data_IF_652916959970
#
_entry.id   IF_652916959970
#
_cell.length_a   1.000
_cell.length_b   1.000
_cell.length_c   1.000
_cell.angle_alpha   90.00
_cell.angle_beta   90.00
_cell.angle_gamma   90.00
#
_symmetry.space_group_name_H-M   'P 1'
#
loop_
_entity.id
_entity.type
_entity.pdbx_description
1 polymer ?
#
# COMPACT_ATOMS: atom_id res chain seq x y z
N UNK A 1 43.89 4.04 15.07
CA UNK A 1 43.63 5.27 13.98
C UNK A 1 42.17 4.89 13.86
N UNK A 2 41.57 6.22 13.08
CA UNK A 2 40.27 6.17 13.18
C UNK A 2 39.84 6.07 11.89
N UNK A 3 39.23 4.45 11.48
CA UNK A 3 38.90 4.27 10.11
C UNK A 3 37.76 5.25 9.78
N UNK A 4 38.99 5.61 8.71
CA UNK A 4 37.53 7.05 8.08
C UNK A 4 36.11 5.34 7.34
N UNK A 5 35.58 6.38 8.16
CA UNK A 5 33.74 5.63 7.35
C UNK A 5 33.62 5.61 6.13
N UNK A 6 33.27 4.63 5.48
CA UNK A 6 33.29 5.11 4.32
C UNK A 6 31.51 4.72 4.30
N UNK A 7 31.11 5.77 4.60
CA UNK A 7 29.44 6.10 4.46
C UNK A 7 28.98 6.17 2.94
N UNK A 8 27.74 5.51 3.20
CA UNK A 8 27.25 4.94 1.72
C UNK A 8 26.09 6.58 1.30
N UNK A 9 25.74 6.72 0.22
CA UNK A 9 24.89 7.58 -0.23
C UNK A 9 23.59 6.46 -0.21
N UNK A 10 22.21 7.61 0.22
CA UNK A 10 20.63 7.13 -0.02
C UNK A 10 20.49 6.17 -0.63
N UNK A 11 21.31 6.45 -2.52
CA UNK A 11 20.63 5.55 -3.24
C UNK A 11 21.83 4.13 -3.75
N UNK A 12 22.72 4.91 -3.00
CA UNK A 12 23.86 2.90 -2.18
C UNK A 12 23.02 2.04 -1.77
N UNK A 13 22.36 2.53 -0.64
CA UNK A 13 21.57 1.80 0.25
C UNK A 13 20.40 1.45 -0.25
N UNK A 14 19.43 1.95 -0.96
CA UNK A 14 18.38 1.77 -2.06
C UNK A 14 18.81 0.39 -2.80
N UNK A 15 19.74 0.91 -3.64
CA UNK A 15 20.57 -0.32 -3.96
C UNK A 15 20.48 -1.80 -3.53
N UNK A 16 21.35 -1.47 -1.98
CA UNK A 16 21.42 -3.01 -1.74
C UNK A 16 19.91 -3.26 -1.26
N UNK A 17 19.02 -2.85 -0.78
CA UNK A 17 17.66 -2.66 -0.53
C UNK A 17 17.37 -3.91 -1.81
N UNK A 18 17.17 -3.02 -3.39
CA UNK A 18 16.65 -4.25 -4.27
C UNK A 18 17.12 -5.64 -4.26
N UNK A 19 18.56 -5.74 -3.71
CA UNK A 19 18.86 -7.42 -3.50
C UNK A 19 17.97 -8.17 -2.53
N UNK A 20 17.14 -7.62 -1.55
CA UNK A 20 16.58 -8.22 -0.48
C UNK A 20 15.39 -9.27 -1.35
N UNK A 21 15.43 -10.74 -0.76
CA UNK A 21 14.08 -11.74 -1.69
C UNK A 21 13.05 -11.56 -1.05
N UNK A 22 12.28 -11.76 -1.01
CA UNK A 22 10.88 -11.66 -0.51
C UNK A 22 10.71 -12.39 0.73
N UNK A 23 9.78 -12.92 1.68
CA UNK A 23 9.59 -13.87 2.10
C UNK A 23 8.60 -14.47 1.39
N UNK A 24 9.12 -15.94 1.81
CA UNK A 24 8.04 -17.12 1.29
C UNK A 24 6.24 -16.80 1.34
N UNK A 25 6.28 -17.74 0.53
CA UNK A 25 4.43 -17.13 0.11
C UNK A 25 3.41 -18.16 1.31
N UNK A 26 2.16 -17.91 1.71
CA UNK A 26 1.82 -18.44 2.55
C UNK A 26 0.21 -18.26 1.86
N UNK A 27 -0.75 -19.49 2.38
CA UNK A 27 -2.10 -19.01 1.43
C UNK A 27 -2.81 -18.59 2.81
N UNK A 28 -4.12 -17.35 2.06
CA UNK A 28 -4.64 -16.81 3.24
C UNK A 28 -6.06 -16.65 2.73
N UNK A 29 -6.62 -16.34 3.78
CA UNK A 29 -8.44 -16.08 2.87
C UNK A 29 -8.93 -14.81 2.42
N UNK A 30 -9.71 -14.84 1.86
CA UNK A 30 -9.71 -13.21 1.48
C UNK A 30 -10.11 -12.00 1.97
N UNK A 31 -11.16 -12.93 3.61
CA UNK A 31 -10.88 -11.86 4.59
C UNK A 31 -9.81 -11.07 5.16
N UNK A 32 -8.76 -11.94 4.87
CA UNK A 32 -7.52 -11.44 5.46
C UNK A 32 -6.68 -11.12 4.35
N UNK A 33 -6.63 -11.03 2.90
CA UNK A 33 -5.84 -10.57 2.29
C UNK A 33 -5.59 -9.46 1.89
N UNK A 34 -6.75 -8.19 1.98
CA UNK A 34 -6.73 -7.20 1.77
C UNK A 34 -5.11 -6.17 2.50
N UNK A 35 -4.22 -5.61 1.47
CA UNK A 35 -3.26 -5.19 1.81
C UNK A 35 -1.83 -5.96 1.71
N UNK A 36 -2.20 -7.01 1.82
CA UNK A 36 -0.76 -8.11 0.90
C UNK A 36 -0.75 -8.06 -0.26
N UNK A 37 0.46 -8.77 -0.35
CA UNK A 37 0.60 -8.58 -1.90
C UNK A 37 0.88 -10.17 -2.67
N UNK A 38 0.54 -10.42 -3.79
CA UNK A 38 0.43 -11.49 -4.27
C UNK A 38 1.61 -11.86 -4.20
N UNK A 39 1.69 -13.92 -4.21
CA UNK A 39 3.15 -14.46 -4.59
C UNK A 39 3.22 -14.72 -5.70
N UNK A 40 2.18 -15.07 -6.32
CA UNK A 40 2.15 -15.68 -7.88
C UNK A 40 0.79 -14.34 -8.73
N UNK A 41 0.67 -14.47 -10.13
CA UNK A 41 0.33 -13.99 -11.02
C UNK A 41 -1.35 -14.70 -10.90
N UNK A 42 -2.13 -14.04 -10.76
CA UNK A 42 -3.49 -14.68 -11.03
C UNK A 42 -4.30 -14.70 -11.87
N UNK A 43 -4.70 -15.74 -12.83
CA UNK A 43 -5.37 -16.13 -13.94
C UNK A 43 -6.71 -16.28 -13.90
N UNK A 44 -8.39 -15.99 -14.38
CA UNK A 44 -9.27 -15.74 -14.33
C UNK A 44 -9.72 -17.14 -14.59
N UNK A 45 -10.09 -18.54 -13.84
CA UNK A 45 -10.38 -19.39 -14.21
C UNK A 45 -12.00 -19.37 -14.79
N UNK A 46 -12.28 -18.24 -14.36
CA UNK A 46 -13.96 -18.62 -14.93
C UNK A 46 -14.02 -17.09 -15.60
N UNK A 47 -14.98 -17.06 -16.52
CA UNK A 47 -15.13 -15.34 -16.95
C UNK A 47 -16.43 -14.92 -16.27
N UNK A 48 -16.16 -13.67 -16.14
CA UNK A 48 -17.76 -12.64 -15.47
C UNK A 48 -18.12 -11.63 -16.10
N UNK A 49 -19.24 -11.33 -16.41
CA UNK A 49 -20.17 -12.07 -15.83
C UNK A 49 -20.33 -13.53 -16.48
N UNK A 50 -20.65 -14.49 -15.66
CA UNK A 50 -21.04 -16.21 -16.22
C UNK A 50 -22.14 -16.27 -17.95
N UNK A 51 -23.07 -15.37 -17.32
CA UNK A 51 -24.42 -15.17 -18.55
C UNK A 51 -24.31 -13.35 -18.83
N UNK A 52 -24.91 -13.56 -20.07
CA UNK A 52 -25.33 -12.24 -20.88
C UNK A 52 -26.71 -11.62 -20.14
N UNK A 53 -26.48 -10.55 -18.92
CA UNK A 53 -27.77 -10.04 -18.58
C UNK A 53 -28.06 -8.53 -18.75
N UNK A 54 -29.04 -8.20 -18.01
CA UNK A 54 -29.67 -6.53 -18.47
C UNK A 54 -28.93 -5.90 -17.07
N UNK A 55 -28.62 -4.56 -18.06
CA UNK A 55 -28.30 -3.57 -16.96
C UNK A 55 -28.91 -2.40 -17.05
N UNK A 56 -30.31 -2.75 -17.05
CA UNK A 56 -30.98 -2.27 -16.95
C UNK A 56 -32.40 -1.88 -16.46
N UNK A 57 -33.76 -2.11 -15.96
CA UNK A 57 -35.09 -2.55 -15.89
C UNK A 57 -35.67 -2.12 -16.72
N UNK A 58 -36.97 -3.51 -17.76
CA UNK A 58 -37.05 -3.26 -18.75
C UNK A 58 -37.48 -4.33 -19.40
N UNK A 59 -37.73 -4.74 -20.69
CA UNK A 59 -38.05 -5.34 -21.19
C UNK A 59 -36.86 -6.09 -22.45
N UNK A 60 -36.41 -7.46 -22.17
CA UNK A 60 -35.80 -8.18 -23.34
C UNK A 60 -36.42 -8.45 -24.70
N UNK A 61 -35.63 -8.06 -25.59
CA UNK A 61 -36.51 -8.37 -27.28
C UNK A 61 -34.98 -8.49 -27.61
N UNK A 62 -35.96 -8.49 -28.94
CA UNK A 62 -34.72 -8.70 -29.98
C UNK A 62 -34.89 -7.29 -30.96
N UNK A 63 -33.53 -6.62 -30.95
CA UNK A 63 -33.70 -5.44 -31.13
C UNK A 63 -34.32 -5.15 -32.49
N UNK A 64 -34.36 -5.97 -33.71
CA UNK A 64 -35.11 -5.65 -34.75
C UNK A 64 -36.44 -5.39 -35.00
N UNK A 65 -37.02 -5.99 -33.78
CA UNK A 65 -38.50 -6.11 -33.46
C UNK A 65 -38.90 -4.63 -32.92
N UNK A 66 -38.06 -3.67 -32.61
CA UNK A 66 -38.31 -2.42 -32.33
C UNK A 66 -37.82 -1.14 -33.35
N UNK A 67 -36.85 -2.18 -34.66
CA UNK A 67 -36.76 -0.58 -35.69
C UNK A 67 -37.52 0.13 -35.95
N UNK A 68 -37.33 1.25 -36.23
CA UNK A 68 -38.25 2.21 -36.32
C UNK A 68 -39.52 2.41 -35.25
N UNK A 69 -39.37 2.31 -34.40
CA UNK A 69 -40.12 2.93 -33.41
C UNK A 69 -40.31 4.21 -32.68
N UNK A 70 -40.74 5.06 -32.61
CA UNK A 70 -41.04 6.32 -32.49
C UNK A 70 -42.22 6.63 -31.26
N UNK A 71 -42.25 7.88 -30.55
CA UNK A 71 -43.49 8.03 -29.75
C UNK A 71 -44.60 8.66 -30.62
N UNK A 72 -44.18 8.85 -32.37
CA UNK A 72 -45.67 8.54 -32.52
C UNK A 72 -45.94 7.57 -33.92
N UNK A 73 -45.03 6.46 -33.74
CA UNK A 73 -45.39 5.20 -34.16
C UNK A 73 -44.63 4.32 -33.60
N UNK A 74 -45.00 3.69 -32.21
CA UNK A 74 -44.50 2.49 -31.12
C UNK A 74 -44.49 1.55 -31.45
N UNK A 75 -43.20 0.37 -31.49
CA UNK A 75 -43.38 -0.65 -31.71
C UNK A 75 -44.39 -1.54 -30.50
N UNK A 76 -45.09 -2.30 -31.23
CA UNK A 76 -46.37 -3.21 -30.37
C UNK A 76 -45.23 -4.56 -30.24
N UNK A 77 -44.72 -4.82 -29.38
CA UNK A 77 -45.02 -6.63 -28.48
C UNK A 77 -45.58 -7.45 -27.85
N UNK A 78 -45.73 -8.53 -28.37
CA UNK A 78 -46.70 -9.65 -27.00
C UNK A 78 -45.88 -9.56 -25.91
N UNK A 79 -46.20 -9.27 -24.57
CA UNK A 79 -45.49 -9.49 -23.20
C UNK A 79 -45.65 -11.04 -22.90
N UNK A 80 -44.57 -11.76 -23.55
CA UNK A 80 -44.82 -13.48 -22.94
C UNK A 80 -43.71 -13.91 -21.74
N UNK A 81 -44.23 -13.01 -20.61
CA UNK A 81 -43.63 -13.87 -19.01
C UNK A 81 -42.72 -12.47 -18.76
N UNK A 82 -41.99 -12.93 -17.62
CA UNK A 82 -41.01 -12.11 -16.90
C UNK A 82 -39.62 -12.80 -16.53
N UNK A 83 -38.50 -12.52 -16.08
CA UNK A 83 -37.28 -12.93 -16.19
C UNK A 83 -37.59 -13.00 -14.37
N UNK A 84 -37.04 -13.96 -13.49
CA UNK A 84 -37.16 -14.14 -11.96
C UNK A 84 -35.94 -14.01 -11.87
N UNK A 85 -35.46 -12.91 -10.71
CA UNK A 85 -33.83 -13.02 -10.02
C UNK A 85 -33.70 -14.39 -9.42
N UNK A 86 -32.49 -14.57 -9.74
CA UNK A 86 -31.73 -16.07 -9.33
C UNK A 86 -32.17 -17.08 -10.21
N UNK A 87 -32.69 -16.87 -10.97
CA UNK A 87 -33.24 -18.24 -12.12
C UNK A 87 -33.01 -18.11 -13.46
N UNK A 88 -32.78 -19.01 -14.12
CA UNK A 88 -32.38 -19.46 -15.19
C UNK A 88 -34.27 -18.79 -16.06
N UNK A 89 -33.98 -18.11 -17.21
CA UNK A 89 -35.30 -17.72 -18.13
C UNK A 89 -35.98 -18.91 -18.49
N UNK A 90 -37.17 -19.37 -18.16
CA UNK A 90 -38.33 -20.43 -19.02
C UNK A 90 -38.36 -20.39 -20.20
N UNK A 91 -38.75 -19.47 -20.96
CA UNK A 91 -38.39 -19.32 -22.20
C UNK A 91 -37.66 -18.86 -23.21
N UNK A 92 -37.82 -18.73 -24.41
CA UNK A 92 -37.15 -18.39 -25.32
C UNK A 92 -38.10 -16.63 -25.34
N UNK A 93 -36.99 -15.48 -26.17
CA UNK A 93 -37.63 -14.41 -26.85
C UNK A 93 -38.20 -14.81 -28.31
N UNK A 94 -39.81 -14.82 -28.63
CA UNK A 94 -39.83 -15.41 -29.47
C UNK A 94 -40.40 -13.97 -30.72
N UNK A 95 -39.90 -13.72 -31.95
CA UNK A 95 -40.39 -12.95 -32.98
C UNK A 95 -41.70 -12.05 -32.00
N UNK A 96 -41.64 -10.86 -31.79
CA UNK A 96 -42.42 -10.01 -31.68
C UNK A 96 -43.24 -9.97 -30.43
N UNK A 97 -42.39 -11.12 -29.54
CA UNK A 97 -42.15 -10.76 -28.29
C UNK A 97 -41.27 -10.71 -26.77
N UNK A 98 -41.80 -9.65 -25.93
CA UNK A 98 -40.71 -8.83 -25.25
C UNK A 98 -41.21 -9.74 -23.62
N UNK A 99 -40.28 -10.19 -22.90
CA UNK A 99 -40.51 -10.74 -22.00
C UNK A 99 -39.52 -9.57 -20.92
N UNK A 100 -40.44 -9.02 -19.61
CA UNK A 100 -39.91 -8.20 -18.58
C UNK A 100 -38.74 -9.09 -18.13
N UNK A 101 -37.97 -8.01 -17.97
CA UNK A 101 -36.57 -8.18 -16.90
C UNK A 101 -35.74 -6.95 -15.99
N UNK A 102 -35.82 -7.58 -14.71
CA UNK A 102 -34.98 -6.49 -13.71
C UNK A 102 -33.71 -6.41 -14.11
N UNK A 103 -32.80 -5.41 -13.99
CA UNK A 103 -31.59 -5.07 -13.88
C UNK A 103 -30.67 -6.34 -13.07
N UNK A 104 -29.78 -6.83 -13.74
CA UNK A 104 -29.06 -8.16 -13.32
C UNK A 104 -29.93 -9.36 -13.62
N UNK A 105 -30.76 -9.24 -14.29
CA UNK A 105 -31.68 -10.48 -14.46
C UNK A 105 -30.90 -11.26 -16.08
N UNK A 106 -30.89 -12.50 -16.20
CA UNK A 106 -30.45 -13.06 -17.27
C UNK A 106 -31.05 -13.06 -18.42
N UNK A 107 -30.38 -12.82 -19.85
CA UNK A 107 -30.58 -12.38 -20.93
C UNK A 107 -31.51 -14.03 -21.34
N UNK A 108 -32.96 -13.67 -21.90
CA UNK A 108 -33.45 -15.04 -22.54
C UNK A 108 -33.19 -15.54 -23.91
N UNK A 109 -32.81 -16.46 -23.82
CA UNK A 109 -32.60 -16.76 -25.55
C UNK A 109 -33.04 -16.14 -26.68
N UNK A 110 -32.91 -15.99 -27.53
CA UNK A 110 -33.41 -15.02 -28.40
C UNK A 110 -33.60 -13.48 -28.60
N UNK A 111 -33.48 -12.96 -27.36
CA UNK A 111 -32.84 -11.71 -26.92
C UNK A 111 -31.45 -11.31 -27.13
N UNK A 112 -31.56 -10.02 -27.79
CA UNK A 112 -30.06 -9.80 -27.79
C UNK A 112 -30.01 -8.12 -27.69
N UNK A 113 -31.14 -7.65 -26.68
CA UNK A 113 -31.19 -6.12 -26.22
C UNK A 113 -32.32 -5.92 -25.30
N UNK A 114 -32.28 -5.11 -24.08
CA UNK A 114 -33.19 -4.61 -23.51
C UNK A 114 -33.82 -3.04 -23.75
N UNK A 115 -34.96 -3.12 -23.89
CA UNK A 115 -35.59 -1.80 -23.99
C UNK A 115 -35.80 -1.05 -22.31
N UNK A 116 -35.49 0.20 -22.47
CA UNK A 116 -35.41 0.41 -20.62
C UNK A 116 -37.20 0.76 -20.69
N UNK A 117 -37.25 0.40 -19.19
CA UNK A 117 -39.03 0.71 -18.92
C UNK A 117 -39.47 2.19 -19.26
N UNK A 118 -38.36 2.98 -18.91
CA UNK A 118 -38.94 5.10 -19.27
C UNK A 118 -39.77 4.52 -21.05
N UNK A 119 -39.13 3.52 -21.91
CA UNK A 119 -39.03 3.69 -23.54
C UNK A 119 -40.18 2.74 -23.73
N UNK A 120 -41.32 2.40 -22.37
CA UNK A 120 -42.42 1.31 -22.65
C UNK A 120 -43.61 1.97 -21.89
N UNK A 121 -45.22 1.44 -22.63
CA UNK A 121 -46.21 1.47 -22.16
C UNK A 121 -47.05 0.11 -21.99
N UNK A 122 -47.25 0.02 -21.21
CA UNK A 122 -48.06 -1.38 -21.07
C UNK A 122 -49.54 -1.04 -21.11
N UNK A 123 -49.97 -1.95 -22.41
CA UNK A 123 -51.46 -1.40 -23.09
C UNK A 123 -52.43 -2.00 -22.22
N UNK A 124 -51.92 -3.59 -21.82
CA UNK A 124 -52.96 -4.56 -21.27
C UNK A 124 -52.01 -5.38 -20.79
N UNK A 125 -52.59 -6.44 -20.23
CA UNK A 125 -51.71 -7.59 -19.41
C UNK A 125 -51.11 -8.43 -20.63
N UNK A 126 -51.36 -8.17 -21.71
CA UNK A 126 -50.70 -8.92 -23.15
C UNK A 126 -49.52 -8.48 -24.32
N UNK A 127 -49.81 -6.70 -23.91
CA UNK A 127 -49.10 -5.96 -24.94
C UNK A 127 -48.18 -5.03 -24.29
N UNK A 128 -47.35 -4.90 -24.80
CA UNK A 128 -46.19 -3.49 -24.73
C UNK A 128 -46.10 -2.27 -25.65
N UNK A 129 -46.33 -1.30 -25.67
CA UNK A 129 -45.74 -0.65 -26.67
C UNK A 129 -44.39 0.17 -26.45
N UNK A 130 -43.29 -0.27 -27.79
CA UNK A 130 -42.09 0.56 -27.66
C UNK A 130 -41.96 1.64 -28.06
N UNK A 131 -41.33 3.10 -27.57
CA UNK A 131 -41.46 4.47 -27.69
C UNK A 131 -39.90 4.82 -28.63
N UNK A 132 -39.21 3.99 -28.04
CA UNK A 132 -38.12 4.12 -28.91
C UNK A 132 -36.93 2.73 -29.08
N UNK A 133 -36.56 2.55 -30.20
CA UNK A 133 -36.00 1.22 -30.85
C UNK A 133 -34.03 1.14 -30.31
N UNK A 134 -34.13 0.13 -30.05
CA UNK A 134 -33.02 -0.40 -29.13
C UNK A 134 -31.86 -0.76 -30.32
N UNK A 135 -30.28 -0.83 -30.05
CA UNK A 135 -29.26 -1.54 -31.14
C UNK A 135 -28.81 -3.14 -30.76
N UNK A 136 -28.67 -4.27 -31.54
CA UNK A 136 -28.20 -5.28 -30.62
C UNK A 136 -26.59 -4.98 -29.58
N UNK A 137 -27.33 -5.61 -28.71
CA UNK A 137 -26.34 -5.34 -27.41
C UNK A 137 -26.82 -4.33 -26.39
N UNK A 138 -27.65 -3.36 -26.72
CA UNK A 138 -28.10 -2.37 -26.07
C UNK A 138 -28.56 -2.21 -24.35
N UNK A 139 -27.71 -1.93 -23.63
CA UNK A 139 -28.44 -2.43 -21.97
C UNK A 139 -28.03 -3.81 -21.62
N UNK A 140 -27.24 -4.78 -22.55
CA UNK A 140 -26.87 -5.95 -22.27
C UNK A 140 -25.16 -5.97 -21.86
N UNK A 141 -25.07 -6.65 -20.55
CA UNK A 141 -23.61 -7.01 -20.08
C UNK A 141 -23.50 -8.39 -20.80
N UNK A 142 -22.83 -8.61 -22.05
CA UNK A 142 -22.50 -9.74 -22.30
C UNK A 142 -21.37 -10.90 -21.28
N UNK A 143 -21.52 -12.38 -21.39
CA UNK A 143 -20.87 -13.23 -21.02
C UNK A 143 -19.48 -12.53 -21.37
N UNK A 144 -18.20 -13.06 -19.93
CA UNK A 144 -17.23 -12.55 -20.11
C UNK A 144 -16.75 -11.38 -20.74
N UNK A 145 -17.80 -10.20 -20.89
CA UNK A 145 -17.56 -9.04 -20.77
C UNK A 145 -16.28 -7.75 -20.32
N UNK A 146 -16.61 -8.26 -18.63
CA UNK A 146 -16.07 -7.79 -17.61
C UNK A 146 -14.67 -8.51 -17.43
N UNK A 147 -14.71 -9.55 -17.47
CA UNK A 147 -13.95 -10.83 -17.09
C UNK A 147 -13.38 -11.43 -17.99
N UNK A 148 -12.64 -11.90 -18.63
CA UNK A 148 -12.42 -12.76 -19.64
C UNK A 148 -11.79 -14.45 -19.55
N UNK A 149 -12.37 -15.63 -19.41
CA UNK A 149 -11.46 -16.75 -19.21
C UNK A 149 -10.09 -16.43 -19.55
N UNK A 150 -9.28 -17.29 -18.57
CA UNK A 150 -7.66 -16.68 -18.49
C UNK A 150 -7.27 -15.80 -19.09
N UNK A 151 -7.50 -14.73 -18.16
CA UNK A 151 -7.05 -13.30 -18.29
C UNK A 151 -6.31 -12.93 -16.86
N UNK A 152 -5.10 -12.67 -16.97
CA UNK A 152 -4.25 -12.28 -15.83
C UNK A 152 -4.96 -10.79 -15.20
N UNK A 153 -5.42 -11.23 -13.93
CA UNK A 153 -5.90 -10.15 -13.27
C UNK A 153 -4.61 -9.52 -12.41
N UNK A 154 -4.15 -10.48 -11.88
CA UNK A 154 -3.01 -9.17 -10.93
C UNK A 154 -2.13 -10.12 -11.08
N UNK A 155 -0.82 -9.61 -10.91
CA UNK A 155 0.69 -9.81 -11.00
C UNK A 155 1.41 -9.83 -9.48
N UNK A 156 2.06 -10.71 -9.71
CA UNK A 156 2.59 -11.02 -8.47
C UNK A 156 3.63 -10.34 -8.14
N UNK A 157 3.68 -9.49 -6.73
CA UNK A 157 3.62 -8.57 -5.91
C UNK A 157 3.00 -7.44 -5.99
N UNK A 158 1.80 -7.00 -6.81
CA UNK A 158 0.88 -6.54 -6.83
C UNK A 158 0.08 -6.64 -5.32
N UNK A 159 -0.36 -5.30 -5.08
CA UNK A 159 -0.92 -4.93 -3.63
C UNK A 159 -2.33 -5.39 -3.62
N UNK A 160 -3.22 -5.97 -3.01
CA UNK A 160 -4.28 -6.31 -2.62
C UNK A 160 -5.26 -5.16 -1.86
N UNK A 161 -6.00 -4.54 -2.81
CA UNK A 161 -6.97 -3.50 -2.63
C UNK A 161 -8.27 -4.22 -2.38
N UNK A 162 -9.31 -3.46 -1.38
CA UNK A 162 -10.46 -3.57 -1.40
C UNK A 162 -11.25 -3.89 -2.34
N UNK A 163 -11.30 -3.30 -3.74
CA UNK A 163 -11.45 -3.75 -4.82
C UNK A 163 -10.99 -4.81 -5.66
N UNK A 164 -10.02 -5.34 -5.33
CA UNK A 164 -9.87 -6.53 -5.84
C UNK A 164 -9.94 -7.78 -5.73
N UNK A 165 -10.10 -7.16 -4.08
CA UNK A 165 -11.16 -8.69 -3.10
C UNK A 165 -12.82 -8.52 -4.00
N UNK A 166 -13.25 -7.69 -4.34
CA UNK A 166 -14.32 -7.89 -4.93
C UNK A 166 -14.73 -8.83 -6.45
N UNK A 167 -13.16 -8.78 -7.14
CA UNK A 167 -13.04 -9.13 -8.07
C UNK A 167 -12.82 -10.83 -8.07
N UNK A 168 -11.90 -10.52 -6.88
CA UNK A 168 -11.63 -12.14 -6.52
C UNK A 168 -13.27 -13.15 -6.02
N UNK A 169 -13.88 -12.81 -5.19
CA UNK A 169 -14.98 -13.17 -4.98
C UNK A 169 -15.96 -13.03 -6.00
N UNK A 170 -16.14 -12.38 -6.72
CA UNK A 170 -16.66 -12.92 -7.90
C UNK A 170 -16.25 -13.72 -8.91
N UNK A 171 -15.56 -14.41 -8.95
CA UNK A 171 -14.52 -15.19 -9.49
C UNK A 171 -14.49 -16.70 -8.29
N UNK A 172 -15.34 -16.65 -7.27
CA UNK A 172 -15.16 -17.93 -6.71
C UNK A 172 -14.13 -17.87 -5.56
N UNK A 173 -13.06 -17.34 -6.27
CA UNK A 173 -11.83 -17.50 -5.47
C UNK A 173 -11.87 -16.79 -3.80
N UNK A 174 -11.30 -17.65 -2.89
CA UNK A 174 -12.17 -18.04 -1.73
C UNK A 174 -10.58 -17.38 -0.50
N UNK A 175 -9.25 -18.38 -1.43
CA UNK A 175 -8.27 -17.89 -0.73
C UNK A 175 -7.22 -17.42 -1.94
N UNK A 176 -5.69 -16.94 -1.41
CA UNK A 176 -5.25 -16.38 -2.14
C UNK A 176 -3.93 -16.99 -2.27
N UNK A 177 -2.53 -16.99 -2.70
CA UNK A 177 -1.23 -17.02 -2.35
C UNK A 177 -0.66 -15.82 -2.03
N UNK A 178 -0.11 -15.17 -0.56
CA UNK A 178 0.13 -14.27 -1.02
C UNK A 178 1.80 -14.19 -0.09
N UNK A 179 2.59 -12.83 -0.16
CA UNK A 179 4.28 -12.91 0.93
C UNK A 179 3.89 -13.08 2.12
N UNK A 180 4.83 -13.85 2.78
CA UNK A 180 4.42 -13.98 3.68
C UNK A 180 4.31 -12.52 5.15
N UNK A 181 4.18 -12.10 6.11
CA UNK A 181 3.94 -10.87 6.73
C UNK A 181 5.39 -11.26 7.51
N UNK A 182 6.66 -9.49 7.64
CA UNK A 182 7.60 -9.57 7.92
C UNK A 182 7.25 -9.67 9.32
N UNK A 183 7.72 -10.51 10.45
CA UNK A 183 8.05 -10.08 12.03
C UNK A 183 9.62 -9.59 12.22
N UNK A 184 9.42 -8.11 13.11
CA UNK A 184 10.27 -7.60 13.36
C UNK A 184 10.26 -7.64 14.72
N UNK A 185 11.79 -7.98 15.46
CA UNK A 185 12.06 -7.35 16.85
C UNK A 185 12.58 -6.32 17.00
N UNK A 186 11.94 -5.32 17.83
CA UNK A 186 12.19 -3.66 18.19
C UNK A 186 13.09 -4.15 19.52
N UNK A 187 14.31 -3.59 19.56
CA UNK A 187 15.19 -3.51 20.95
C UNK A 187 15.72 -1.96 21.15
N UNK A 188 15.32 -1.55 21.85
CA UNK A 188 15.88 -0.02 22.23
C UNK A 188 16.73 -0.55 23.49
N UNK A 189 18.28 0.63 22.97
CA UNK A 189 18.72 0.15 24.57
C UNK A 189 19.39 1.82 24.72
N UNK A 190 19.78 2.33 26.29
CA UNK A 190 20.09 3.23 26.80
C UNK A 190 19.81 3.80 28.17
N UNK A 191 21.28 3.43 29.05
CA UNK A 191 21.13 3.51 30.48
C UNK A 191 19.90 4.78 30.92
N UNK A 192 19.73 6.06 30.18
CA UNK A 192 18.33 6.83 30.47
C UNK A 192 17.59 6.41 30.03
N UNK A 193 16.94 5.43 29.90
CA UNK A 193 16.10 5.19 28.74
C UNK A 193 15.17 4.19 30.02
N UNK A 194 13.62 4.80 30.23
CA UNK A 194 12.74 3.78 31.20
C UNK A 194 11.32 4.01 30.83
N UNK A 195 11.05 2.96 30.91
CA UNK A 195 9.17 2.51 30.17
C UNK A 195 8.15 3.59 30.39
N UNK A 196 7.35 4.08 28.95
CA UNK A 196 6.79 5.01 28.70
C UNK A 196 5.73 5.26 30.20
N UNK A 197 5.28 4.18 30.70
CA UNK A 197 4.57 4.37 32.41
C UNK A 197 5.07 4.98 33.07
N UNK A 198 6.30 5.13 33.45
CA UNK A 198 7.42 6.24 34.50
C UNK A 198 6.54 7.24 34.89
N UNK A 199 5.45 7.45 35.76
CA UNK A 199 4.62 8.56 36.06
C UNK A 199 5.89 9.77 35.93
N UNK A 200 7.15 9.55 37.40
CA UNK A 200 8.00 10.45 37.78
C UNK A 200 9.57 9.86 37.08
N UNK A 201 10.10 11.05 36.81
CA UNK A 201 11.25 11.03 35.63
C UNK A 201 12.33 11.60 36.95
N UNK A 202 13.24 10.28 37.22
CA UNK A 202 14.70 10.94 37.34
C UNK A 202 15.17 12.12 36.38
N UNK A 203 16.36 12.69 37.80
CA UNK A 203 17.38 13.58 36.71
C UNK A 203 17.95 12.85 35.74
N UNK A 204 18.06 13.09 34.10
CA UNK A 204 18.94 12.22 33.61
C UNK A 204 18.31 11.03 32.77
N UNK A 205 16.96 10.79 32.80
CA UNK A 205 15.89 9.95 32.32
C UNK A 205 14.82 10.34 31.68
N UNK A 206 14.95 9.75 30.54
CA UNK A 206 13.64 9.80 29.60
C UNK A 206 12.99 8.47 29.15
N UNK A 207 11.76 9.14 28.56
CA UNK A 207 11.00 7.62 28.60
C UNK A 207 10.96 7.20 26.86
N UNK A 208 11.16 5.91 27.03
CA UNK A 208 11.34 5.14 26.20
C UNK A 208 10.40 5.41 24.65
N UNK A 209 10.73 6.38 23.39
CA UNK A 209 9.97 7.63 22.43
C UNK A 209 9.84 6.31 21.46
N UNK A 210 11.49 5.94 20.97
CA UNK A 210 11.73 5.14 20.17
C UNK A 210 10.84 3.55 19.94
N UNK A 211 11.23 2.79 20.99
CA UNK A 211 10.46 1.63 20.77
C UNK A 211 9.00 1.98 20.39
N UNK A 212 8.14 2.70 21.21
CA UNK A 212 6.64 2.96 20.37
C UNK A 212 6.64 3.31 19.53
N UNK A 213 7.09 4.60 18.78
CA UNK A 213 7.16 5.22 17.52
C UNK A 213 7.35 4.09 16.54
N UNK A 214 8.86 3.62 16.82
CA UNK A 214 8.87 2.76 15.43
C UNK A 214 8.07 1.67 15.29
N UNK A 215 7.75 1.04 15.66
CA UNK A 215 5.97 -0.23 16.23
C UNK A 215 5.25 0.34 15.75
N UNK A 216 4.72 1.61 15.59
CA UNK A 216 4.07 2.38 14.87
C UNK A 216 3.93 2.33 13.81
N UNK A 217 5.54 3.07 13.02
CA UNK A 217 5.42 2.50 11.46
C UNK A 217 5.51 1.28 11.05
N UNK A 218 6.34 0.80 11.86
CA UNK A 218 6.55 -0.80 11.21
C UNK A 218 5.03 -1.53 11.09
N UNK A 219 4.05 -1.23 11.97
CA UNK A 219 3.07 -1.88 11.89
C UNK A 219 1.92 -1.26 10.81
N UNK A 220 2.48 0.06 10.46
CA UNK A 220 1.37 0.95 9.59
C UNK A 220 2.21 0.46 8.09
N UNK A 221 3.31 0.03 8.07
CA UNK A 221 3.72 -0.84 6.76
C UNK A 221 3.36 -2.21 6.54
N UNK A 222 2.00 -2.10 7.35
CA UNK A 222 1.93 -4.00 7.44
C UNK A 222 2.86 -5.05 7.71
N UNK A 223 4.07 -5.10 8.50
CA UNK A 223 4.74 -5.76 9.52
C UNK A 223 3.99 -5.60 11.00
N UNK A 224 4.60 -7.25 11.15
CA UNK A 224 4.08 -7.71 12.60
C UNK A 224 5.34 -6.96 14.01
N UNK A 225 5.08 -6.38 15.08
CA UNK A 225 6.16 -6.34 15.55
C UNK A 225 6.09 -7.96 16.70
N UNK A 226 6.88 -8.43 16.78
CA UNK A 226 7.46 -9.39 17.80
C UNK A 226 7.33 -9.67 19.06
N UNK A 227 8.82 -9.43 19.06
CA UNK A 227 9.26 -8.39 20.11
C UNK A 227 9.87 -7.09 20.30
N UNK A 228 9.11 -6.39 21.23
CA UNK A 228 9.41 -5.01 21.92
C UNK A 228 9.84 -4.74 22.95
N UNK A 229 11.21 -4.89 23.21
CA UNK A 229 11.89 -4.51 24.52
C UNK A 229 13.18 -4.01 24.46
N UNK A 230 13.63 -3.73 25.89
CA UNK A 230 14.45 -2.31 26.44
C UNK A 230 15.54 -3.64 27.11
N UNK A 231 16.58 -3.47 26.15
CA UNK A 231 17.60 -3.80 26.86
C UNK A 231 19.04 -3.05 27.46
N UNK A 232 19.45 -3.36 28.19
CA UNK A 232 20.84 -2.78 29.11
C UNK A 232 21.92 -2.34 28.05
N UNK A 233 22.41 -1.15 28.17
CA UNK A 233 23.65 -1.17 26.94
C UNK A 233 24.85 -1.74 27.47
N UNK A 234 24.82 -3.29 27.61
CA UNK A 234 25.83 -4.19 28.13
C UNK A 234 26.05 -4.93 26.79
N UNK A 235 27.08 -4.92 26.02
CA UNK A 235 27.39 -5.79 24.48
C UNK A 235 26.71 -7.48 24.86
N UNK A 236 26.89 -8.01 25.96
CA UNK A 236 26.59 -9.37 25.96
C UNK A 236 24.82 -9.59 26.51
N UNK A 237 24.34 -8.53 26.87
CA UNK A 237 22.60 -8.53 27.29
C UNK A 237 21.94 -8.05 25.49
N UNK A 238 22.65 -7.05 24.91
CA UNK A 238 22.41 -6.62 23.32
C UNK A 238 22.00 -7.94 22.52
N UNK A 239 23.78 -8.78 22.33
CA UNK A 239 23.83 -10.17 21.97
C UNK A 239 22.80 -11.03 21.99
N UNK A 240 22.82 -11.36 23.46
CA UNK A 240 21.95 -12.35 23.68
C UNK A 240 20.81 -11.88 23.18
N UNK A 241 19.91 -10.75 23.57
CA UNK A 241 18.44 -10.36 23.27
C UNK A 241 18.65 -10.14 21.08
N UNK A 242 19.51 -10.06 20.78
CA UNK A 242 19.83 -10.31 19.28
C UNK A 242 19.41 -11.46 19.10
N UNK A 243 20.55 -12.27 19.67
CA UNK A 243 20.01 -13.88 19.09
C UNK A 243 19.19 -14.60 19.65
N UNK A 244 18.10 -14.48 20.53
CA UNK A 244 16.70 -15.05 20.71
C UNK A 244 15.64 -14.19 19.58
N UNK A 245 15.67 -12.90 19.31
CA UNK A 245 15.09 -12.51 18.15
C UNK A 245 15.52 -13.22 17.02
N UNK A 246 16.62 -13.68 16.37
CA UNK A 246 17.00 -14.29 15.14
C UNK A 246 16.07 -15.86 14.87
N UNK A 247 15.44 -16.06 16.30
CA UNK A 247 14.95 -17.34 16.24
C UNK A 247 13.74 -17.57 15.11
N UNK A 248 12.96 -15.91 14.96
CA UNK A 248 11.30 -16.12 14.75
C UNK A 248 11.07 -14.63 14.02
N UNK A 249 12.14 -13.88 14.01
CA UNK A 249 12.05 -12.62 13.26
C UNK A 249 12.51 -12.77 12.16
N UNK A 250 12.23 -11.89 11.18
CA UNK A 250 13.16 -11.31 9.85
C UNK A 250 13.48 -10.53 9.42
N UNK A 251 13.75 -9.74 10.78
CA UNK A 251 14.07 -8.24 10.85
C UNK A 251 14.53 -7.90 12.47
N UNK A 252 15.73 -7.46 12.46
CA UNK A 252 15.80 -6.87 13.70
C UNK A 252 16.17 -5.08 13.96
N UNK A 253 15.31 -4.50 14.43
CA UNK A 253 15.86 -3.07 14.87
C UNK A 253 16.36 -2.44 15.76
N UNK A 254 17.45 -2.62 16.06
CA UNK A 254 18.44 -1.70 17.08
C UNK A 254 17.97 -0.36 17.24
N UNK A 255 17.55 0.71 18.53
CA UNK A 255 18.06 1.67 18.72
C UNK A 255 18.36 2.24 19.78
N UNK A 256 19.29 3.15 19.75
CA UNK A 256 19.48 3.65 21.17
C UNK A 256 21.20 3.64 21.00
N UNK A 257 21.73 4.34 22.31
CA UNK A 257 23.42 4.69 22.12
C UNK A 257 23.46 5.81 21.77
N UNK A 258 23.52 6.65 22.69
CA UNK A 258 23.57 7.97 21.97
C UNK A 258 24.69 8.98 22.14
N UNK A 259 26.16 8.18 22.52
CA UNK A 259 27.25 8.99 22.65
C UNK A 259 28.33 8.65 21.74
N UNK A 260 29.56 9.50 21.64
CA UNK A 260 30.70 9.04 21.01
C UNK A 260 31.13 7.40 21.06
N UNK A 261 30.69 6.82 20.39
CA UNK A 261 31.56 5.17 20.62
C UNK A 261 29.56 4.13 19.79
N UNK A 262 29.02 5.12 18.94
CA UNK A 262 27.31 4.24 19.08
C UNK A 262 27.86 3.43 18.06
N UNK A 263 28.20 4.07 17.01
CA UNK A 263 28.95 3.29 15.84
C UNK A 263 29.62 1.82 15.71
N UNK A 264 30.63 1.93 16.48
CA UNK A 264 31.68 0.83 17.14
C UNK A 264 30.74 -0.22 17.88
N UNK A 265 29.78 0.34 18.55
CA UNK A 265 28.83 -0.82 19.63
C UNK A 265 28.04 -1.43 18.75
N UNK A 266 26.93 -0.64 18.01
CA UNK A 266 26.44 -1.68 17.58
C UNK A 266 26.70 -2.65 15.99
N UNK A 267 27.93 -1.92 15.42
CA UNK A 267 28.53 -2.71 15.01
C UNK A 267 29.40 -4.10 15.42
N UNK A 268 29.66 -3.94 16.82
CA UNK A 268 29.90 -5.07 17.65
C UNK A 268 28.95 -5.83 17.90
N UNK A 269 27.99 -5.51 18.38
CA UNK A 269 26.93 -6.21 18.44
C UNK A 269 26.36 -7.37 17.23
N UNK A 270 26.73 -6.86 16.01
CA UNK A 270 25.97 -7.48 14.72
C UNK A 270 27.59 -8.46 14.81
N UNK A 271 28.58 -8.10 14.77
CA UNK A 271 29.81 -9.00 14.74
C UNK A 271 29.82 -10.17 15.69
N UNK A 272 28.63 -10.20 16.91
CA UNK A 272 28.81 -11.06 18.07
C UNK A 272 27.62 -11.95 17.64
N UNK A 273 26.37 -11.88 16.44
CA UNK A 273 25.60 -12.58 15.92
C UNK A 273 26.17 -13.67 14.94
N UNK A 274 25.83 -14.56 14.63
CA UNK A 274 26.18 -15.61 13.68
C UNK A 274 26.12 -14.88 12.60
N UNK A 275 26.75 -15.94 11.34
CA UNK A 275 26.66 -15.50 10.07
C UNK A 275 26.44 -14.21 9.92
N UNK A 276 27.09 -12.73 10.68
CA UNK A 276 26.73 -11.80 10.67
C UNK A 276 27.71 -11.03 9.19
N UNK A 277 27.18 -10.11 8.50
CA UNK A 277 27.27 -9.12 7.33
C UNK A 277 27.21 -7.86 7.81
N UNK A 278 28.08 -7.12 7.30
CA UNK A 278 28.22 -5.85 7.79
C UNK A 278 27.99 -4.85 5.96
N UNK A 279 26.78 -4.71 5.86
CA UNK A 279 26.62 -4.07 4.63
C UNK A 279 26.51 -2.43 4.53
N UNK A 280 26.05 -1.62 5.53
CA UNK A 280 26.42 -0.16 5.50
C UNK A 280 26.56 0.39 7.12
N UNK A 281 27.77 1.02 6.65
CA UNK A 281 28.50 1.19 7.92
C UNK A 281 28.33 3.08 8.06
N UNK A 282 26.94 3.50 8.15
CA UNK A 282 26.79 5.23 8.39
C UNK A 282 25.90 5.35 6.88
N UNK A 283 25.20 6.54 6.20
CA UNK A 283 24.50 6.85 5.65
C UNK A 283 24.61 8.30 5.70
N UNK A 284 24.77 9.43 4.20
CA UNK A 284 25.28 10.39 3.97
C UNK A 284 23.99 11.45 3.80
N UNK A 285 23.54 11.38 4.72
CA UNK A 285 21.93 11.90 5.25
C UNK A 285 21.73 12.75 6.56
N UNK A 286 20.62 13.61 6.61
CA UNK A 286 20.23 14.40 7.68
C UNK A 286 19.20 14.29 7.54
N UNK A 287 18.74 14.01 8.78
CA UNK A 287 19.04 13.77 10.14
C UNK A 287 19.31 12.05 9.56
N UNK A 288 20.39 11.25 10.65
CA UNK A 288 20.31 9.52 10.64
C UNK A 288 21.74 9.20 10.26
N UNK A 289 22.54 10.27 9.86
CA UNK A 289 24.28 9.60 9.51
C UNK A 289 24.13 8.30 10.08
N UNK A 290 24.08 7.88 11.41
CA UNK A 290 24.77 6.72 12.22
C UNK A 290 24.43 5.83 11.99
N UNK A 291 23.33 5.46 10.84
CA UNK A 291 22.41 4.35 10.26
C UNK A 291 23.36 3.22 10.04
N UNK A 292 23.31 1.92 10.20
CA UNK A 292 23.97 0.63 9.86
C UNK A 292 22.70 -0.28 9.65
N UNK A 293 22.99 -1.22 8.33
CA UNK A 293 22.27 -1.89 7.66
C UNK A 293 23.72 -3.49 7.90
N UNK A 294 22.92 -4.74 8.29
CA UNK A 294 23.59 -5.71 8.11
C UNK A 294 22.61 -6.76 8.13
N UNK A 295 23.27 -7.87 7.42
CA UNK A 295 22.38 -9.00 7.40
C UNK A 295 22.94 -10.30 8.54
N UNK A 296 22.06 -11.32 9.24
CA UNK A 296 22.66 -12.08 9.55
C UNK A 296 22.06 -13.77 9.31
N UNK A 297 22.73 -14.41 8.32
CA UNK A 297 21.98 -15.60 7.74
C UNK A 297 20.51 -14.44 6.27
N UNK A 298 19.15 -15.15 7.43
CA UNK A 298 18.30 -14.36 6.12
C UNK A 298 17.59 -13.10 7.01
N UNK A 299 17.90 -13.05 8.48
CA UNK A 299 17.66 -11.82 8.92
C UNK A 299 18.30 -10.57 8.67
N UNK A 300 18.02 -9.37 8.46
CA UNK A 300 17.98 -7.87 7.99
C UNK A 300 18.44 -7.44 9.68
N UNK A 301 19.33 -6.64 9.64
CA UNK A 301 19.86 -6.37 11.38
C UNK A 301 19.68 -4.22 10.58
N UNK A 302 18.96 -3.68 11.36
CA UNK A 302 19.20 -2.59 11.56
C UNK A 302 19.58 -1.74 12.51
N UNK A 303 20.66 -1.07 12.56
CA UNK A 303 20.93 0.12 13.91
C UNK A 303 20.67 1.56 13.31
N UNK A 304 19.66 1.49 14.58
CA UNK A 304 19.33 3.01 13.98
C UNK A 304 19.56 4.26 15.27
N UNK A 305 19.72 5.59 14.69
CA UNK A 305 19.87 6.54 16.07
C UNK A 305 19.53 6.54 17.29
N UNK A 306 19.92 6.81 18.37
CA UNK A 306 18.93 7.16 19.42
C UNK A 306 17.97 8.35 19.54
N UNK A 307 18.45 9.48 18.75
CA UNK A 307 17.46 10.43 18.97
C UNK A 307 16.30 10.02 18.07
N UNK A 308 15.22 10.62 18.49
CA UNK A 308 13.77 10.52 18.24
C UNK A 308 13.34 10.94 16.05
N UNK A 309 14.00 11.94 15.80
CA UNK A 309 13.27 12.40 14.76
C UNK A 309 14.16 11.52 13.36
N UNK A 310 15.84 11.21 14.10
CA UNK A 310 16.68 10.92 13.22
C UNK A 310 15.92 9.37 12.94
N UNK A 311 16.00 8.81 13.77
CA UNK A 311 15.43 6.91 14.11
C UNK A 311 13.85 7.20 12.92
N UNK A 312 13.18 8.05 13.10
CA UNK A 312 11.82 8.17 12.48
C UNK A 312 12.24 8.55 11.08
N UNK A 313 12.67 8.79 10.53
CA UNK A 313 13.04 9.53 9.59
C UNK A 313 14.08 8.65 8.51
N UNK A 314 14.66 7.82 9.54
CA UNK A 314 15.73 6.70 8.77
C UNK A 314 15.15 5.16 8.73
N UNK A 315 13.94 5.42 9.64
CA UNK A 315 12.81 4.26 9.42
C UNK A 315 12.27 4.44 8.17
N UNK A 316 11.48 5.30 7.98
CA UNK A 316 10.65 5.55 7.06
C UNK A 316 11.89 5.93 5.32
N UNK A 317 12.90 6.07 5.70
CA UNK A 317 13.84 6.42 4.22
C UNK A 317 14.39 4.80 4.12
N UNK A 318 14.57 3.54 4.99
CA UNK A 318 14.96 2.85 4.79
C UNK A 318 14.81 1.47 5.37
N UNK A 319 14.15 1.34 6.28
CA UNK A 319 13.35 0.24 7.13
C UNK A 319 12.19 0.20 6.63
N UNK A 320 11.19 0.83 6.60
CA UNK A 320 10.27 0.64 5.52
C UNK A 320 10.28 0.31 4.31
N UNK A 321 11.15 0.58 3.51
CA UNK A 321 11.45 0.35 2.25
C UNK A 321 12.01 -1.41 2.30
N UNK A 322 12.57 -1.52 3.00
CA UNK A 322 13.35 -3.13 2.87
C UNK A 322 12.39 -4.20 3.27
N UNK A 323 11.53 -3.21 4.36
CA UNK A 323 10.27 -4.27 4.42
C UNK A 323 9.23 -4.61 3.71
N UNK A 324 9.20 -3.67 2.92
CA UNK A 324 8.05 -3.48 1.74
C UNK A 324 8.91 -4.86 0.68
N UNK A 325 10.30 -4.87 0.70
CA UNK A 325 10.85 -5.34 -0.26
C UNK A 325 10.59 -7.17 0.32
N UNK A 326 10.89 -7.15 1.75
CA UNK A 326 9.99 -8.47 2.27
C UNK A 326 9.05 -9.33 2.40
N UNK A 327 7.92 -8.52 1.92
CA UNK A 327 6.58 -8.43 1.55
C UNK A 327 6.37 -8.55 0.03
N UNK A 328 7.47 -8.72 -0.74
CA UNK A 328 7.17 -8.48 -2.39
C UNK A 328 6.98 -7.57 -3.20
N UNK A 329 7.09 -6.62 -2.35
CA UNK A 329 7.90 -4.98 -3.44
C UNK A 329 8.29 -5.34 -4.84
N UNK A 330 7.81 -4.95 -6.09
CA UNK A 330 8.46 -4.85 -7.24
C UNK A 330 9.38 -3.98 -7.26
N UNK A 331 10.88 -3.94 -7.94
CA UNK A 331 11.87 -3.18 -7.92
C UNK A 331 11.01 -1.71 -9.06
N UNK A 332 9.85 -2.29 -10.01
CA UNK A 332 9.47 -0.88 -10.90
C UNK A 332 8.61 0.26 -10.15
N UNK A 333 7.99 -0.51 -8.85
CA UNK A 333 7.40 0.06 -7.62
C UNK A 333 8.28 1.27 -6.91
N UNK A 334 7.16 2.12 -6.96
CA UNK A 334 8.19 3.61 -6.17
C UNK A 334 7.94 3.41 -4.51
N UNK A 335 9.51 3.68 -4.31
CA UNK A 335 10.05 3.14 -2.97
C UNK A 335 8.96 3.89 -1.88
N UNK A 336 8.58 5.12 -2.51
CA UNK A 336 7.53 6.30 -1.39
C UNK A 336 6.39 6.12 -2.33
N UNK A 337 5.65 5.25 -1.18
CA UNK A 337 4.05 5.72 -1.86
C UNK A 337 3.51 6.56 -1.84
N UNK A 338 3.55 8.11 -1.07
CA UNK A 338 2.78 9.02 -1.38
C UNK A 338 3.47 10.27 -1.94
N UNK A 339 3.69 10.93 -2.88
CA UNK A 339 4.03 12.26 -2.50
C UNK A 339 2.82 13.31 -3.19
N UNK A 340 3.27 14.38 -2.99
CA UNK A 340 2.38 15.65 -2.76
C UNK A 340 3.46 16.92 -3.59
N UNK A 341 3.29 17.44 -5.02
CA UNK A 341 3.66 18.41 -5.18
C UNK A 341 3.26 19.80 -4.37
N UNK A 342 4.04 20.72 -3.92
CA UNK A 342 4.30 21.90 -3.01
C UNK A 342 5.02 22.89 -3.34
N UNK A 343 4.63 24.73 -3.14
CA UNK A 343 5.32 25.67 -3.01
C UNK A 343 5.82 25.81 -1.31
N UNK A 344 7.40 25.96 -1.98
CA UNK A 344 8.14 26.37 -0.57
C UNK A 344 7.71 27.65 -0.14
N UNK A 345 7.43 27.78 1.06
CA UNK A 345 7.10 29.26 1.87
C UNK A 345 8.18 30.14 2.42
N UNK A 346 9.29 28.96 2.43
CA UNK A 346 10.89 29.32 3.36
C UNK A 346 11.64 28.61 2.61
N UNK A 347 12.64 29.47 2.00
CA UNK A 347 14.36 28.73 1.72
C UNK A 347 14.49 27.80 2.49
N UNK A 348 15.10 26.78 2.22
CA UNK A 348 15.66 25.70 3.01
C UNK A 348 17.34 25.50 2.45
N UNK A 349 17.79 25.74 3.62
CA UNK A 349 19.49 25.50 3.49
C UNK A 349 19.79 24.02 3.49
N UNK A 350 20.76 23.40 3.01
CA UNK A 350 21.34 22.33 3.29
C UNK A 350 23.06 22.75 2.93
N UNK A 351 23.92 21.53 3.05
CA UNK A 351 25.22 21.23 2.53
C UNK A 351 25.50 20.61 1.64
N UNK A 352 26.39 20.86 0.75
CA UNK A 352 27.01 19.52 -0.02
C UNK A 352 26.99 18.08 0.68
N UNK A 353 27.32 17.35 -0.18
CA UNK A 353 27.78 16.00 0.10
C UNK A 353 27.53 14.98 1.13
N UNK A 354 25.97 15.65 1.58
CA UNK A 354 25.07 14.72 2.16
C UNK A 354 23.53 14.53 1.58
N UNK A 355 22.34 14.10 1.78
CA UNK A 355 20.96 14.40 1.81
C UNK A 355 20.31 15.07 2.86
N UNK A 356 19.52 15.36 3.05
CA UNK A 356 18.83 16.26 3.93
C UNK A 356 17.40 16.11 3.88
N UNK A 357 16.44 15.47 5.08
CA UNK A 357 15.15 15.28 4.81
C UNK A 357 14.84 16.19 5.97
N UNK A 358 13.80 16.74 5.45
CA UNK A 358 13.19 18.74 6.02
C UNK A 358 11.99 17.90 6.12
N UNK A 359 11.50 17.98 7.88
CA UNK A 359 10.45 17.86 7.73
C UNK A 359 9.46 19.55 7.65
N UNK A 360 8.51 19.05 6.83
CA UNK A 360 7.17 20.03 6.53
C UNK A 360 5.91 19.67 6.59
N UNK A 361 5.41 20.81 7.22
CA UNK A 361 4.12 21.30 7.37
C UNK A 361 3.26 21.61 6.08
N UNK A 362 2.22 20.48 6.08
CA UNK A 362 1.28 21.54 4.66
C UNK A 362 0.47 22.41 4.61
N UNK A 363 -0.27 23.26 3.97
CA UNK A 363 -1.07 23.75 3.65
C UNK A 363 -1.65 24.61 2.61
N UNK A 364 -2.58 24.62 2.17
CA UNK A 364 -3.67 25.81 1.27
C UNK A 364 -3.28 27.27 1.35
N UNK A 365 -2.17 27.41 0.29
CA UNK A 365 -1.83 29.55 0.22
C UNK A 365 -2.58 29.82 -0.82
N UNK A 366 -2.78 30.92 -0.80
CA UNK A 366 -3.59 31.80 -1.50
C UNK A 366 -3.35 31.33 -3.12
N UNK A 367 -4.59 31.13 -3.87
CA UNK A 367 -5.16 31.24 -4.74
C UNK A 367 -5.11 29.32 -4.76
N UNK A 368 -5.13 28.32 -3.41
CA UNK A 368 -5.47 27.03 -4.01
C UNK A 368 -4.14 26.21 -4.15
N UNK A 369 -3.12 26.85 -4.30
CA UNK A 369 -1.33 26.32 -3.97
C UNK A 369 -1.79 25.73 -2.63
N UNK A 370 -0.55 24.17 -2.93
CA UNK A 370 -0.22 23.33 -1.73
C UNK A 370 1.27 24.20 -1.57
N UNK A 371 1.19 24.89 -0.15
CA UNK A 371 2.37 24.96 0.10
C UNK A 371 3.00 24.01 1.62
N UNK A 372 4.51 24.22 1.19
CA UNK A 372 5.32 23.48 2.44
C UNK A 372 6.39 24.22 3.40
N UNK A 373 5.81 24.32 4.54
CA UNK A 373 6.33 25.14 5.76
C UNK A 373 7.44 24.55 6.38
N UNK A 374 8.59 24.40 6.08
CA UNK A 374 9.80 23.95 6.86
C UNK A 374 9.88 24.15 8.53
N UNK A 375 9.99 22.88 9.04
CA UNK A 375 9.90 22.86 10.42
C UNK A 375 11.46 22.72 10.89
N UNK A 376 11.82 23.27 11.36
CA UNK A 376 13.48 23.56 11.73
C UNK A 376 13.25 22.97 13.30
N UNK A 377 14.44 22.95 13.36
CA UNK A 377 14.39 22.19 14.93
C UNK A 377 16.08 20.97 15.33
N UNK A 378 16.35 20.87 16.62
CA UNK A 378 17.36 19.38 17.36
C UNK A 378 16.47 18.01 16.13
N UNK A 379 17.47 17.26 16.29
CA UNK A 379 16.64 16.29 16.00
C UNK A 379 16.38 15.24 17.52
N UNK A 380 16.75 15.88 18.25
CA UNK A 380 16.03 15.27 19.44
C UNK A 380 14.69 15.45 20.01
N UNK A 381 14.28 16.60 19.04
CA UNK A 381 12.62 17.35 19.56
C UNK A 381 11.59 16.65 18.42
N UNK A 382 11.24 15.70 19.25
CA UNK A 382 10.00 14.69 18.44
C UNK A 382 8.86 15.59 18.25
N UNK A 383 8.33 16.95 19.24
CA UNK A 383 7.24 17.64 18.22
C UNK A 383 7.50 18.54 16.80
N UNK A 384 8.43 18.06 16.79
CA UNK A 384 9.06 18.46 14.82
C UNK A 384 8.25 17.75 13.69
N UNK A 385 8.54 16.39 14.11
CA UNK A 385 7.60 15.25 13.39
C UNK A 385 5.95 15.60 13.73
N UNK A 386 5.51 15.29 14.88
CA UNK A 386 4.00 15.63 15.44
C UNK A 386 3.45 17.12 14.61
N UNK A 387 4.08 18.11 13.96
CA UNK A 387 3.88 19.08 13.73
C UNK A 387 4.24 19.03 11.79
N UNK A 388 4.64 18.28 11.18
CA UNK A 388 5.11 17.72 10.19
C UNK A 388 4.39 16.77 9.34
N UNK A 389 3.68 16.96 8.21
CA UNK A 389 2.86 16.55 7.26
C UNK A 389 3.79 15.20 6.55
N UNK A 390 5.13 15.72 6.28
CA UNK A 390 6.27 15.00 5.43
C UNK A 390 6.84 15.59 5.23
N UNK A 391 8.13 14.95 4.62
CA UNK A 391 9.49 16.05 4.31
C UNK A 391 9.92 15.79 3.03
N UNK A 392 10.23 16.97 2.90
CA UNK A 392 11.38 17.32 1.60
C UNK A 392 12.60 16.89 1.20
N UNK A 393 13.09 16.08 0.25
CA UNK A 393 14.38 15.72 0.01
C UNK A 393 15.20 16.51 -0.52
N UNK A 394 16.33 16.61 0.33
CA UNK A 394 17.63 17.91 -0.69
C UNK A 394 18.15 17.26 -1.12
N UNK A 395 18.72 16.96 -2.47
CA UNK A 395 20.19 16.06 -2.90
C UNK A 395 21.26 16.60 -2.75
N UNK A 396 22.04 15.23 -2.17
CA UNK A 396 23.60 15.73 -1.86
C UNK A 396 24.32 16.61 -2.41
N UNK A 397 24.07 17.30 -3.79
CA UNK A 397 24.75 18.16 -4.70
C UNK A 397 24.17 19.45 -4.59
N UNK A 398 22.99 19.27 -3.49
CA UNK A 398 22.07 20.46 -3.61
C UNK A 398 22.72 21.49 -2.57
N UNK A 399 23.09 22.93 -2.46
CA UNK A 399 23.16 23.80 -1.24
C UNK A 399 21.86 24.07 -0.19
N UNK A 400 20.90 24.01 -1.20
CA UNK A 400 19.22 24.54 -0.53
C UNK A 400 18.38 24.47 -1.40
N UNK A 401 17.31 24.86 -1.46
CA UNK A 401 16.31 25.05 -2.26
C UNK A 401 15.44 27.21 -1.55
N UNK A 402 15.57 27.58 -2.33
CA UNK A 402 14.49 28.94 -2.71
C UNK A 402 12.94 28.62 -2.22
N UNK A 403 13.32 29.93 -1.33
CA UNK A 403 11.39 30.13 -1.61
C UNK A 403 10.99 30.00 -2.46
N UNK A 404 9.19 29.79 -3.18
CA UNK A 404 8.78 29.98 -4.13
C UNK A 404 9.23 28.20 -4.95
N UNK A 405 10.07 27.96 -4.75
CA UNK A 405 10.65 26.18 -5.53
C UNK A 405 9.33 25.29 -5.53
N UNK A 406 9.10 24.80 -6.73
CA UNK A 406 8.47 23.59 -6.11
C UNK A 406 9.37 22.53 -6.11
N UNK A 407 8.59 21.83 -4.78
CA UNK A 407 9.17 20.48 -4.54
C UNK A 407 8.21 19.03 -4.31
N UNK A 408 8.82 18.14 -3.94
CA UNK A 408 8.04 16.98 -3.78
C UNK A 408 8.06 16.75 -2.09
N UNK A 409 6.78 16.65 -1.84
CA UNK A 409 6.74 16.58 -0.30
C UNK A 409 6.09 14.97 0.14
N UNK A 410 6.97 14.16 0.56
CA UNK A 410 7.22 12.68 0.93
C UNK A 410 6.11 12.54 2.08
N UNK A 411 4.95 12.07 1.92
CA UNK A 411 4.03 12.11 3.53
C UNK A 411 4.37 11.01 4.06
N UNK A 412 4.01 11.47 5.82
CA UNK A 412 4.22 10.24 6.49
C UNK A 412 3.16 9.08 6.44
#
# INVERSE_FOLDING_TARGET
>A
MAQFLKVKTPDEVLSILNGIQPLPPEPVSLALACGRRFASDITAAEQAPHFARATMDGYAVRARDTFGASESLPALLERSGEVIMGEAPARPVAPGKAVEIPTGGMLPEGADAVVMVEYTSVLDNTAIEITRPVAPGENVLKAGEDIALGETLFRKGAMLRPQDIGVLAALGIVEVEVFRTPRVALISTGNEIVPVETRRLAPGKVRDINNVSLAAQIKSAGARVGVQQRVSDRLEDLVSACKEALIDHDMIVLSGGSSVGVWDYTTQVLAGLPESELLVHGVAIRPGKPTILGRTGKTLFWGLPGQPVSALITCQAFVLPSLRKLQGMMETEPVYARTLKAILNRQLPSVHGRTDYMPVALSRGSGGVMEASPIFGKSGAISILARADGYVVIAQHVEGLDCGAEVSVFLF
#
